data_IF_472832313325
#
_entry.id   IF_472832313325
#
_cell.length_a   1.000
_cell.length_b   1.000
_cell.length_c   1.000
_cell.angle_alpha   90.00
_cell.angle_beta   90.00
_cell.angle_gamma   90.00
#
_symmetry.space_group_name_H-M   'P 1'
#
loop_
_entity.id
_entity.type
_entity.pdbx_description
1 polymer ?
#
# COMPACT_ATOMS: atom_id res chain seq x y z
N UNK A 1 8.22 -8.73 -12.40
CA UNK A 1 8.59 -9.80 -11.83
C UNK A 1 9.53 -8.93 -10.84
N UNK A 2 10.10 -7.57 -10.28
CA UNK A 2 11.32 -7.14 -9.81
C UNK A 2 10.80 -5.51 -9.27
N UNK A 3 9.83 -5.54 -8.78
CA UNK A 3 10.13 -4.24 -6.96
C UNK A 3 10.15 -5.13 -5.59
N UNK A 4 8.75 -5.91 -5.67
CA UNK A 4 8.70 -6.67 -4.12
C UNK A 4 9.44 -8.04 -4.21
N UNK A 5 9.59 -8.54 -5.08
CA UNK A 5 11.34 -9.84 -4.76
C UNK A 5 12.48 -9.12 -4.19
N UNK A 6 12.61 -7.72 -4.69
CA UNK A 6 14.25 -7.12 -3.92
C UNK A 6 13.79 -6.59 -2.60
N UNK A 7 12.20 -6.16 -2.45
CA UNK A 7 12.55 -5.21 -0.92
C UNK A 7 11.89 -6.33 0.03
N UNK A 8 10.84 -6.71 -0.18
CA UNK A 8 10.35 -8.04 0.66
C UNK A 8 11.54 -9.12 1.44
N UNK A 9 12.21 -9.45 2.71
CA UNK A 9 12.68 -10.61 2.75
C UNK A 9 11.68 -11.89 2.46
N UNK A 10 11.42 -12.80 1.17
CA UNK A 10 10.97 -14.23 0.91
C UNK A 10 11.80 -15.00 2.14
N UNK A 11 11.42 -16.22 2.58
CA UNK A 11 11.85 -17.29 3.40
C UNK A 11 12.81 -17.04 2.81
N UNK A 12 14.06 -16.97 2.98
CA UNK A 12 15.31 -16.74 2.23
C UNK A 12 16.00 -18.21 2.53
N UNK A 13 15.07 -19.39 2.17
CA UNK A 13 15.95 -20.70 1.57
C UNK A 13 17.31 -20.69 0.58
N UNK A 14 17.40 -19.84 -0.10
CA UNK A 14 18.88 -19.87 -0.79
C UNK A 14 19.93 -18.73 -0.39
N UNK A 15 19.38 -17.68 0.98
CA UNK A 15 20.44 -16.73 1.12
C UNK A 15 20.29 -15.40 0.42
N UNK A 16 19.70 -15.12 -0.23
CA UNK A 16 19.46 -14.24 -1.61
C UNK A 16 18.57 -12.99 -1.42
N UNK A 17 19.24 -11.65 -0.92
CA UNK A 17 18.23 -10.61 -0.69
C UNK A 17 19.50 -9.48 -1.71
N UNK A 18 18.66 -9.15 -2.73
CA UNK A 18 19.13 -7.96 -3.43
C UNK A 18 19.74 -6.75 -3.01
N UNK A 19 18.70 -6.32 -1.68
CA UNK A 19 18.68 -5.36 -0.97
C UNK A 19 20.46 -4.96 0.04
N UNK A 20 20.30 -6.42 0.26
CA UNK A 20 21.45 -6.68 0.95
C UNK A 20 23.06 -6.48 -0.06
N UNK A 21 22.55 -6.28 -1.07
CA UNK A 21 24.18 -5.99 -2.32
C UNK A 21 23.95 -4.60 -2.17
N UNK A 22 22.66 -4.05 -2.79
CA UNK A 22 22.71 -2.34 -2.62
C UNK A 22 23.22 -1.77 -1.48
N UNK A 23 22.67 -2.29 -0.40
CA UNK A 23 22.77 -1.66 1.26
C UNK A 23 23.73 -2.11 1.67
N UNK A 24 24.80 -2.07 1.68
CA UNK A 24 25.75 -3.38 2.60
C UNK A 24 26.28 -2.60 4.66
N UNK A 25 25.11 -2.38 4.91
CA UNK A 25 25.53 -2.00 6.17
C UNK A 25 24.80 -3.66 7.21
N UNK A 26 26.22 -2.80 8.31
CA UNK A 26 25.33 -3.80 9.20
C UNK A 26 24.00 -4.26 9.97
N UNK A 27 23.62 -5.32 9.87
CA UNK A 27 22.50 -6.17 10.43
C UNK A 27 21.06 -5.61 9.53
N UNK A 28 21.63 -4.98 8.35
CA UNK A 28 20.81 -4.75 7.25
C UNK A 28 19.48 -3.69 7.68
N UNK A 29 19.27 -3.65 8.76
CA UNK A 29 18.31 -2.10 9.53
C UNK A 29 17.67 -1.19 8.84
N UNK A 30 18.57 -0.72 7.72
CA UNK A 30 19.04 0.61 7.39
C UNK A 30 18.12 -0.55 5.36
N UNK A 31 18.68 -1.52 4.96
CA UNK A 31 18.31 -1.65 3.48
C UNK A 31 17.01 -1.76 3.07
N UNK A 32 16.24 -2.16 4.33
CA UNK A 32 14.71 -1.69 3.49
C UNK A 32 14.54 -0.39 3.52
N UNK A 33 14.63 0.52 4.65
CA UNK A 33 13.80 2.41 3.90
C UNK A 33 14.74 2.66 2.61
N UNK A 34 16.20 2.66 3.12
CA UNK A 34 16.66 3.05 1.44
C UNK A 34 16.55 2.18 0.31
N UNK A 35 16.35 1.06 0.31
CA UNK A 35 15.26 0.56 -0.92
C UNK A 35 14.30 0.98 -1.24
N UNK A 36 13.40 1.21 -0.40
CA UNK A 36 11.97 1.60 -0.75
C UNK A 36 12.52 3.24 -1.52
N UNK A 37 13.22 4.26 -0.34
CA UNK A 37 13.27 5.74 -1.20
C UNK A 37 14.18 5.46 -2.52
N UNK A 38 14.86 4.84 -2.85
CA UNK A 38 15.68 4.38 -3.74
C UNK A 38 14.69 4.21 -4.92
N UNK A 39 13.74 2.98 -5.27
CA UNK A 39 12.88 2.45 -5.51
C UNK A 39 11.90 3.72 -6.09
N UNK A 40 11.54 4.59 -5.25
CA UNK A 40 10.35 5.65 -5.23
C UNK A 40 11.22 6.38 -5.72
N UNK A 41 12.22 7.63 -5.52
CA UNK A 41 12.90 8.57 -6.07
C UNK A 41 13.71 7.65 -7.77
N UNK A 42 13.56 6.66 -7.81
CA UNK A 42 13.54 6.60 -9.44
C UNK A 42 12.44 5.96 -10.35
N UNK A 43 11.17 5.54 -9.39
CA UNK A 43 9.93 5.95 -9.99
C UNK A 43 9.28 7.26 -10.43
N UNK A 44 9.78 8.14 -9.62
CA UNK A 44 9.53 9.59 -9.80
C UNK A 44 10.03 10.28 -10.86
N UNK A 45 11.58 9.71 -10.67
CA UNK A 45 12.41 10.69 -12.10
C UNK A 45 11.69 9.76 -13.17
N UNK A 46 11.92 8.69 -13.18
CA UNK A 46 11.76 8.00 -14.62
C UNK A 46 10.03 8.05 -15.02
N UNK A 47 9.17 8.36 -14.20
CA UNK A 47 7.70 8.07 -14.69
C UNK A 47 7.40 9.86 -14.54
N UNK A 48 7.76 10.54 -13.41
CA UNK A 48 7.11 12.35 -13.50
C UNK A 48 8.11 12.99 -14.26
N UNK A 49 9.42 12.99 -13.96
CA UNK A 49 10.25 13.98 -15.06
C UNK A 49 10.66 13.39 -16.13
N UNK A 50 11.16 12.27 -16.76
CA UNK A 50 11.56 11.71 -17.48
C UNK A 50 10.33 11.42 -18.77
N UNK A 51 9.63 10.24 -18.40
CA UNK A 51 8.10 10.25 -18.86
C UNK A 51 6.82 11.13 -19.31
N UNK A 52 6.88 12.14 -18.24
CA UNK A 52 5.68 13.03 -17.93
C UNK A 52 4.43 12.39 -17.79
N UNK A 53 4.25 11.08 -17.33
CA UNK A 53 3.06 10.70 -17.10
C UNK A 53 1.67 11.49 -16.72
N UNK A 54 1.03 11.90 -17.37
CA UNK A 54 -0.21 12.52 -17.12
C UNK A 54 -0.90 12.24 -15.91
N UNK A 55 -1.56 12.95 -15.52
CA UNK A 55 -2.89 11.98 -14.50
C UNK A 55 -2.27 11.25 -13.30
N UNK A 56 -0.81 11.14 -13.00
CA UNK A 56 -0.59 10.51 -11.81
C UNK A 56 -0.81 10.88 -10.24
N UNK A 57 -1.73 12.65 -10.51
CA UNK A 57 -2.34 12.71 -9.33
C UNK A 57 -1.33 13.24 -8.16
N UNK A 58 -0.44 13.80 -8.18
CA UNK A 58 0.82 13.79 -7.55
C UNK A 58 0.46 15.21 -6.61
N UNK A 59 -0.81 15.64 -5.95
CA UNK A 59 -1.14 16.58 -5.37
C UNK A 59 -1.35 16.03 -3.65
N UNK A 60 -0.34 17.16 -3.32
CA UNK A 60 -0.73 17.73 -1.96
C UNK A 60 -1.96 18.77 -1.73
N UNK A 61 -3.29 18.27 -1.25
CA UNK A 61 -3.87 19.28 -0.83
C UNK A 61 -5.27 18.39 -0.50
N UNK A 62 -6.49 19.68 -0.28
CA UNK A 62 -7.72 18.74 -0.14
C UNK A 62 -8.69 19.59 -0.81
N UNK A 63 -9.59 18.68 -1.66
CA UNK A 63 -10.55 19.04 -2.36
C UNK A 63 -11.72 18.98 -1.27
N UNK A 64 -13.19 19.74 -2.21
CA UNK A 64 -13.88 19.65 -1.46
C UNK A 64 -14.42 18.55 -1.37
N UNK A 65 -14.93 17.54 -2.01
CA UNK A 65 -15.11 16.43 -1.12
C UNK A 65 -14.25 15.24 -1.47
N UNK A 66 -13.23 15.55 -0.46
CA UNK A 66 -11.91 14.47 -0.53
C UNK A 66 -12.97 14.01 0.81
N UNK A 67 -13.12 14.50 2.00
CA UNK A 67 -13.25 13.82 3.36
C UNK A 67 -14.60 12.97 3.12
N UNK A 68 -15.64 13.20 2.31
CA UNK A 68 -16.32 12.56 2.11
C UNK A 68 -16.09 11.17 1.52
N UNK A 69 -15.20 11.18 -0.08
CA UNK A 69 -14.62 10.17 -0.24
C UNK A 69 -13.37 8.85 0.50
N UNK A 70 -13.03 9.90 0.91
CA UNK A 70 -11.60 9.42 2.09
C UNK A 70 -12.40 8.11 3.43
N UNK A 71 -13.88 9.19 3.80
CA UNK A 71 -14.36 8.06 4.91
C UNK A 71 -15.50 7.35 4.48
N UNK A 72 -16.04 7.38 3.57
CA UNK A 72 -17.11 6.32 2.78
C UNK A 72 -15.99 5.24 2.34
N UNK A 73 -14.54 5.38 1.80
CA UNK A 73 -13.56 4.18 1.37
C UNK A 73 -13.66 3.96 2.76
N UNK A 74 -12.94 4.47 3.73
CA UNK A 74 -12.35 4.16 4.90
C UNK A 74 -13.25 3.06 5.60
N UNK A 75 -14.82 3.39 5.84
CA UNK A 75 -15.82 2.60 6.27
C UNK A 75 -16.35 1.60 5.80
N UNK A 76 -16.51 1.91 4.24
CA UNK A 76 -16.93 0.54 3.43
C UNK A 76 -15.92 -0.22 3.15
N UNK A 77 -14.67 -0.25 2.94
CA UNK A 77 -13.70 -1.21 3.64
C UNK A 77 -13.82 -2.13 4.70
N UNK A 78 -14.18 -1.29 6.04
CA UNK A 78 -13.97 -1.50 7.38
C UNK A 78 -15.19 -2.41 7.40
N UNK A 79 -16.28 -2.44 6.95
CA UNK A 79 -17.41 -3.05 7.10
C UNK A 79 -17.45 -4.57 6.29
N UNK A 80 -16.42 -4.39 5.48
CA UNK A 80 -16.26 -5.60 4.72
C UNK A 80 -15.05 -6.63 5.27
N UNK A 81 -13.65 -5.84 5.58
CA UNK A 81 -12.50 -6.13 6.20
C UNK A 81 -12.95 -6.77 7.56
N UNK A 82 -13.70 -6.39 8.27
CA UNK A 82 -13.87 -6.64 9.77
C UNK A 82 -14.63 -7.92 9.60
N UNK A 83 -15.85 -8.10 8.83
CA UNK A 83 -16.24 -9.64 8.94
C UNK A 83 -15.41 -10.55 8.42
N UNK A 84 -15.07 -10.27 7.15
CA UNK A 84 -14.31 -11.79 6.20
C UNK A 84 -12.72 -11.49 6.76
N UNK A 85 -12.02 -10.70 7.24
CA UNK A 85 -10.78 -11.12 8.14
C UNK A 85 -10.99 -11.79 9.67
N UNK A 86 -11.96 -11.51 10.48
CA UNK A 86 -12.60 -12.70 11.52
C UNK A 86 -12.65 -13.96 10.89
N UNK A 87 -13.84 -14.11 10.01
CA UNK A 87 -14.10 -15.24 9.49
C UNK A 87 -13.58 -16.05 8.77
N UNK A 88 -11.95 -15.42 8.42
CA UNK A 88 -10.75 -15.69 7.78
C UNK A 88 -9.64 -16.56 8.73
N UNK A 89 -9.83 -16.13 10.28
CA UNK A 89 -9.01 -16.04 11.13
C UNK A 89 -7.81 -15.62 11.05
N UNK A 90 -7.89 -14.24 9.96
CA UNK A 90 -6.52 -13.24 9.91
C UNK A 90 -6.52 -12.30 10.73
N UNK A 91 -7.79 -12.02 11.54
CA UNK A 91 -7.15 -10.71 12.18
C UNK A 91 -7.97 -11.45 14.03
N UNK A 92 -7.54 -11.09 14.99
CA UNK A 92 -8.69 -11.07 15.96
C UNK A 92 -8.21 -9.56 16.99
N UNK A 93 -9.70 -9.07 17.12
CA UNK A 93 -10.07 -7.43 18.25
C UNK A 93 -8.68 -7.83 19.31
N UNK A 94 -7.95 -7.43 19.29
CA UNK A 94 -7.14 -7.27 20.21
C UNK A 94 -6.25 -5.47 20.79
N UNK A 95 -7.00 -4.80 20.95
CA UNK A 95 -6.37 -3.37 21.08
C UNK A 95 -5.56 -3.08 22.13
N UNK A 96 -4.43 -2.03 21.22
CA UNK A 96 -2.71 -1.90 22.14
C UNK A 96 -3.27 -0.78 22.53
N UNK A 97 -3.56 -0.57 23.73
CA UNK A 97 -3.85 0.40 24.49
C UNK A 97 -2.55 1.37 24.79
N UNK A 98 -1.73 0.41 25.45
CA UNK A 98 -0.03 0.80 25.81
C UNK A 98 0.70 1.54 24.70
N UNK A 99 0.18 1.50 23.24
CA UNK A 99 0.79 2.49 22.01
C UNK A 99 0.38 2.93 21.58
N UNK A 100 -0.87 3.47 22.63
CA UNK A 100 -1.74 4.90 22.42
C UNK A 100 -1.16 6.30 22.27
N UNK A 101 0.12 6.49 22.58
CA UNK A 101 0.89 8.16 23.09
C UNK A 101 1.99 7.81 21.66
N UNK A 102 2.09 6.71 21.20
CA UNK A 102 2.95 6.38 19.96
C UNK A 102 1.87 6.27 18.74
N UNK A 103 1.07 6.42 18.66
CA UNK A 103 -0.13 5.71 17.52
C UNK A 103 0.14 6.76 16.15
N UNK A 104 -0.22 8.32 16.90
CA UNK A 104 0.05 9.29 15.76
C UNK A 104 1.97 9.31 15.68
N UNK A 105 2.67 9.02 15.91
CA UNK A 105 3.55 8.73 15.34
C UNK A 105 3.77 7.47 14.25
N UNK A 106 3.36 6.15 14.64
CA UNK A 106 3.37 5.43 14.12
C UNK A 106 2.14 5.57 12.53
N UNK A 107 1.27 6.65 13.20
CA UNK A 107 0.93 6.63 11.80
C UNK A 107 0.94 7.29 10.79
N UNK A 108 2.12 8.62 10.85
CA UNK A 108 2.76 9.66 9.95
C UNK A 108 3.76 8.83 9.65
N UNK A 109 4.31 7.80 10.07
CA UNK A 109 5.56 6.67 9.67
C UNK A 109 4.81 6.01 8.76
N UNK A 110 3.50 5.41 9.02
CA UNK A 110 3.01 4.65 8.02
C UNK A 110 2.57 5.35 6.89
N UNK A 111 2.03 6.47 7.00
CA UNK A 111 1.45 7.40 5.86
C UNK A 111 3.03 7.28 5.00
N UNK A 112 3.82 7.81 5.35
CA UNK A 112 5.00 8.19 4.61
C UNK A 112 6.27 7.32 3.98
N UNK A 113 6.03 6.43 5.10
CA UNK A 113 7.18 5.08 4.58
C UNK A 113 5.98 3.76 3.76
N UNK A 114 5.04 4.29 4.25
CA UNK A 114 4.56 2.74 3.30
C UNK A 114 3.21 2.88 2.60
N UNK A 115 1.96 3.74 2.96
CA UNK A 115 1.26 4.41 2.29
C UNK A 115 1.31 5.05 1.01
N UNK A 116 2.07 6.09 1.17
CA UNK A 116 2.34 7.41 0.54
C UNK A 116 3.26 6.54 -0.93
N UNK A 117 4.47 6.14 -0.69
CA UNK A 117 5.01 5.33 -1.70
C UNK A 117 4.23 3.90 -2.48
N UNK A 118 3.38 3.16 -1.85
CA UNK A 118 2.76 2.12 -2.84
C UNK A 118 1.87 2.46 -2.86
N UNK A 119 0.67 3.86 -2.78
CA UNK A 119 0.14 4.67 -3.71
C UNK A 119 -0.05 5.15 -4.74
N UNK A 120 1.64 5.92 -4.12
CA UNK A 120 2.04 6.39 -5.39
C UNK A 120 2.46 5.47 -7.09
N UNK A 121 3.23 4.27 -6.67
CA UNK A 121 3.37 2.97 -7.51
C UNK A 121 1.92 2.29 -8.14
N UNK A 122 0.87 2.11 -7.19
CA UNK A 122 -0.16 1.26 -7.28
C UNK A 122 -1.14 2.16 -8.56
N UNK A 123 -1.17 2.81 -7.62
CA UNK A 123 -2.53 4.12 -8.31
C UNK A 123 -2.03 5.15 -9.49
N UNK A 124 -1.38 5.77 -9.02
CA UNK A 124 -0.69 6.97 -9.71
C UNK A 124 0.34 6.22 -11.02
N UNK A 125 1.11 5.12 -10.94
CA UNK A 125 1.47 4.52 -12.05
C UNK A 125 0.61 3.73 -12.37
N UNK A 126 0.39 2.18 -11.88
CA UNK A 126 0.15 1.04 -12.50
C UNK A 126 -1.30 0.85 -13.01
N UNK A 127 -2.43 1.60 -12.19
CA UNK A 127 -3.32 1.60 -12.35
C UNK A 127 -3.60 2.90 -13.27
N UNK A 128 -3.24 3.96 -13.58
CA UNK A 128 -2.96 4.71 -14.35
C UNK A 128 -2.49 3.97 -15.71
N UNK A 129 -1.56 3.68 -16.11
CA UNK A 129 -1.05 2.70 -17.19
C UNK A 129 -1.84 1.84 -17.56
N UNK A 130 -2.21 0.60 -17.05
CA UNK A 130 -2.79 -0.54 -17.03
C UNK A 130 -4.58 0.44 -17.88
N UNK A 131 -5.15 1.50 -16.93
CA UNK A 131 -6.41 1.78 -17.80
C UNK A 131 -6.47 2.58 -18.92
N UNK A 132 -5.17 3.33 -19.19
CA UNK A 132 -4.71 3.87 -20.42
C UNK A 132 -4.52 2.94 -21.28
N UNK A 133 -3.57 1.66 -20.80
CA UNK A 133 -3.29 0.18 -21.72
C UNK A 133 -4.17 0.00 -22.48
N UNK A 134 -5.48 -0.42 -21.37
CA UNK A 134 -6.69 -1.19 -21.65
C UNK A 134 -7.85 -0.52 -22.22
N UNK A 135 -7.75 1.38 -22.44
CA UNK A 135 -8.38 1.90 -22.84
C UNK A 135 -9.64 2.24 -21.89
N UNK A 136 -9.47 1.12 -20.86
CA UNK A 136 -10.73 0.71 -19.26
C UNK A 136 -10.26 1.72 -18.69
N UNK A 137 -10.77 2.03 -17.84
CA UNK A 137 -10.55 2.83 -16.38
C UNK A 137 -11.17 1.67 -15.13
N UNK A 138 -11.93 0.66 -15.43
CA UNK A 138 -12.82 -0.24 -14.62
C UNK A 138 -11.65 -1.38 -14.52
N UNK A 139 -10.88 -1.53 -15.49
CA UNK A 139 -10.19 -2.76 -16.01
C UNK A 139 -8.70 -2.62 -15.22
N UNK A 140 -8.23 -0.87 -15.53
CA UNK A 140 -6.91 -0.61 -14.90
C UNK A 140 -6.83 -0.90 -13.26
N UNK A 141 -8.45 -0.21 -12.95
CA UNK A 141 -8.48 -0.43 -11.66
C UNK A 141 -8.74 -1.61 -10.85
N UNK A 142 -9.45 -2.44 -11.34
CA UNK A 142 -9.56 -4.08 -10.79
C UNK A 142 -8.28 -4.35 -10.91
N UNK A 143 -7.91 -4.66 -12.32
CA UNK A 143 -5.87 -5.30 -12.08
C UNK A 143 -5.51 -4.85 -11.34
N UNK A 144 -5.30 -3.47 -11.03
CA UNK A 144 -4.29 -2.87 -10.13
C UNK A 144 -4.73 -3.53 -8.52
N UNK A 145 -5.97 -3.41 -8.04
CA UNK A 145 -5.96 -3.70 -7.17
C UNK A 145 -5.56 -5.17 -6.61
N UNK A 146 -6.17 -6.75 -7.76
CA UNK A 146 -5.54 -7.76 -7.33
C UNK A 146 -3.97 -7.48 -7.79
N UNK A 147 -3.42 -6.85 -8.32
CA UNK A 147 -1.88 -6.69 -8.49
C UNK A 147 -1.20 -6.35 -7.14
N UNK A 148 -1.79 -5.52 -6.05
CA UNK A 148 -1.72 -4.77 -5.40
C UNK A 148 -2.11 -6.06 -4.01
N UNK A 149 -2.90 -7.20 -4.11
CA UNK A 149 -3.27 -7.66 -3.49
C UNK A 149 -1.88 -8.96 -3.17
N UNK A 150 -1.89 -9.33 -4.69
CA UNK A 150 -0.19 -10.28 -4.95
C UNK A 150 0.89 -10.26 -4.65
N UNK A 151 1.15 -8.69 -4.40
CA UNK A 151 2.64 -8.17 -3.51
C UNK A 151 2.69 -8.00 -1.89
N UNK A 152 1.49 -8.56 -1.66
CA UNK A 152 1.34 -8.81 -0.43
C UNK A 152 1.27 -10.30 0.05
N UNK A 153 1.30 -11.31 -1.29
CA UNK A 153 1.16 -12.84 -0.40
C UNK A 153 2.67 -13.01 0.24
N UNK A 154 3.70 -12.87 0.02
CA UNK A 154 4.89 -13.00 1.27
C UNK A 154 4.71 -12.54 2.71
N UNK A 155 3.64 -11.86 3.38
CA UNK A 155 3.52 -10.88 3.98
C UNK A 155 2.74 -11.85 5.36
N UNK A 156 3.91 -12.35 6.43
CA UNK A 156 3.88 -12.92 7.44
C UNK A 156 3.31 -14.68 7.01
N UNK A 157 4.36 -14.74 6.05
CA UNK A 157 4.52 -16.28 5.83
C UNK A 157 4.14 -15.98 4.22
N UNK A 158 4.82 -17.40 3.57
CA UNK A 158 4.36 -17.49 1.96
C UNK A 158 3.97 -19.16 2.14
N UNK A 159 2.91 -19.09 1.12
CA UNK A 159 1.77 -18.19 0.56
C UNK A 159 0.43 -18.00 1.72
N UNK A 160 0.69 -16.37 1.63
CA UNK A 160 -0.62 -15.76 2.44
C UNK A 160 -1.59 -15.35 1.78
N UNK A 161 -2.96 -16.11 1.25
CA UNK A 161 -3.90 -16.12 0.38
C UNK A 161 -4.73 -14.86 1.09
N UNK A 162 -4.80 -15.43 2.30
CA UNK A 162 -5.86 -14.66 3.44
C UNK A 162 -5.69 -12.88 3.08
N UNK A 163 -4.11 -12.75 3.28
CA UNK A 163 -3.39 -11.30 3.15
C UNK A 163 -4.11 -10.83 1.51
N UNK A 164 -3.86 -11.71 0.36
CA UNK A 164 -3.70 -11.50 -1.26
C UNK A 164 -5.30 -11.02 -0.93
N UNK A 165 -6.25 -11.56 -0.54
CA UNK A 165 -7.70 -11.33 -0.18
C UNK A 165 -7.93 -10.13 0.28
N UNK A 166 -7.47 -9.83 1.55
CA UNK A 166 -8.28 -8.66 1.84
C UNK A 166 -7.10 -7.36 0.96
N UNK A 167 -6.27 -7.55 0.88
CA UNK A 167 -4.95 -6.31 0.54
C UNK A 167 -5.73 -6.22 -1.09
N UNK A 168 -6.43 -7.45 -1.68
CA UNK A 168 -7.07 -7.00 -3.10
C UNK A 168 -7.97 -6.15 -2.37
N UNK A 169 -9.04 -6.29 -1.90
CA UNK A 169 -10.40 -6.07 -1.52
C UNK A 169 -10.11 -4.10 -1.14
N UNK A 170 -8.90 -4.18 -0.25
CA UNK A 170 -8.42 -2.65 -0.03
C UNK A 170 -8.14 -2.01 -1.01
N UNK A 171 -6.72 -2.49 -1.94
CA UNK A 171 -6.57 -2.05 -3.11
C UNK A 171 -7.21 -1.50 -3.90
N UNK A 172 -8.93 -1.96 -4.08
CA UNK A 172 -10.12 -1.24 -4.67
C UNK A 172 -10.43 -0.30 -4.13
N UNK A 173 -10.66 0.08 -2.86
CA UNK A 173 -11.18 1.15 -2.17
C UNK A 173 -10.16 2.72 -2.07
N UNK A 174 -8.64 1.69 -1.70
CA UNK A 174 -7.72 2.77 -2.34
C UNK A 174 -7.76 3.51 -3.62
N UNK A 175 -7.89 2.90 -5.13
CA UNK A 175 -8.05 3.00 -6.27
C UNK A 175 -9.23 3.64 -6.49
N UNK A 176 -10.68 3.77 -6.02
CA UNK A 176 -11.67 4.02 -5.97
C UNK A 176 -11.39 5.48 -5.50
N UNK A 177 -10.63 5.93 -4.73
CA UNK A 177 -10.91 7.35 -3.92
C UNK A 177 -9.86 7.95 -4.98
N UNK A 178 -9.02 7.56 -5.55
CA UNK A 178 -8.17 8.26 -6.12
C UNK A 178 -8.47 8.49 -7.62
N UNK A 179 -9.99 7.69 -7.96
CA UNK A 179 -9.97 8.00 -8.91
C UNK A 179 -11.58 9.02 -8.78
N UNK A 180 -11.60 9.09 -7.68
CA UNK A 180 -12.49 9.77 -7.13
C UNK A 180 -12.34 11.51 -6.79
N UNK A 181 -10.89 11.74 -6.30
CA UNK A 181 -10.01 12.98 -5.80
C UNK A 181 -9.16 13.44 -6.76
N UNK A 182 -9.10 12.42 -7.64
CA UNK A 182 -7.53 12.79 -8.30
C UNK A 182 -6.35 13.06 -7.84
N UNK A 183 -6.48 12.48 -6.58
CA UNK A 183 -4.78 12.65 -5.77
C UNK A 183 -4.28 11.08 -5.12
N UNK A 184 -3.59 10.77 -5.28
CA UNK A 184 -2.51 9.90 -4.60
C UNK A 184 -2.15 10.13 -3.20
N UNK A 185 -2.92 10.83 -2.62
CA UNK A 185 -2.35 11.37 -1.19
C UNK A 185 -3.76 11.39 -0.48
N UNK A 186 -4.67 11.61 -1.08
CA UNK A 186 -6.04 11.27 -0.58
C UNK A 186 -6.30 9.80 -0.21
N UNK A 187 -5.78 8.99 -1.54
CA UNK A 187 -6.32 7.34 -1.74
C UNK A 187 -4.36 7.04 -0.27
N UNK A 188 -3.57 7.44 -0.10
CA UNK A 188 -2.87 7.44 1.33
C UNK A 188 -3.53 7.49 2.33
N UNK A 189 -4.01 8.53 2.38
CA UNK A 189 -4.83 8.98 3.75
C UNK A 189 -5.62 7.61 3.65
N UNK A 190 -6.71 6.80 3.46
CA UNK A 190 -7.06 5.66 3.26
C UNK A 190 -6.74 4.96 3.90
N UNK A 191 -5.20 4.08 2.95
CA UNK A 191 -4.92 3.39 3.37
C UNK A 191 -3.98 3.65 4.85
N UNK A 192 -3.40 4.68 4.72
CA UNK A 192 -2.40 4.77 6.36
C UNK A 192 -3.62 5.38 7.78
N UNK A 193 -5.30 5.24 7.40
CA UNK A 193 -5.55 5.07 8.03
C UNK A 193 -6.38 3.20 8.60
N UNK A 194 -6.72 2.53 7.39
CA UNK A 194 -6.72 1.40 7.24
C UNK A 194 -5.59 0.47 8.09
N UNK A 195 -4.24 1.03 7.79
CA UNK A 195 -3.09 0.35 8.34
C UNK A 195 -2.82 0.55 9.93
N UNK A 196 -3.14 2.02 10.01
CA UNK A 196 -3.35 2.30 12.01
C UNK A 196 -4.37 1.49 12.80
N UNK A 197 -5.40 1.84 12.07
CA UNK A 197 -6.52 0.94 12.73
C UNK A 197 -6.50 -0.41 12.56
N UNK A 198 -6.08 -1.17 12.04
CA UNK A 198 -5.07 -2.35 12.16
C UNK A 198 -4.22 -3.20 13.07
N UNK A 199 -3.40 -1.90 13.00
CA UNK A 199 -2.31 -1.90 13.84
C UNK A 199 -2.57 -1.40 15.51
N UNK A 200 -4.03 -0.77 15.55
CA UNK A 200 -3.66 -0.83 16.92
C UNK A 200 -4.75 -1.73 17.36
N UNK A 201 -5.73 -1.54 17.02
CA UNK A 201 -7.16 -2.28 17.09
C UNK A 201 -6.82 -3.88 17.20
N UNK A 202 -5.98 -4.09 15.92
CA UNK A 202 -6.39 -5.79 15.67
C UNK A 202 -4.55 -6.83 15.64
N UNK A 203 -4.84 -7.97 15.98
CA UNK A 203 -3.86 -9.06 15.80
C UNK A 203 -3.91 -9.50 14.94
N UNK A 204 -2.67 -10.14 13.95
CA UNK A 204 -3.07 -10.75 12.90
C UNK A 204 -2.84 -12.40 13.83
N UNK A 205 -3.65 -13.36 13.43
CA UNK A 205 -3.42 -14.95 13.43
C UNK A 205 -2.36 -15.52 12.62
#
# INVERSE_FOLDING_TARGET
MGIWVAVKPFPNYWGFSMSHWLWPFPDAKLAYPMTILLCVDVSLAAFVLLRHTDGIGYSIGWGRNWGFFILASFLAFACIAMPLGTGMRFIQLEPRWGEWESLPLTALAILFFTAWPEEFLFRGLLQNVLSRASKSEIAGWWTASLLFGFSHITNLGFPNWRYVALASIAGIFYGWTWRRTGSIFASAIVHAAVDTTWHFLFRTL
#
